data_IF_507967646497
#
_entry.id   IF_507967646497
#
_cell.length_a   1.000
_cell.length_b   1.000
_cell.length_c   1.000
_cell.angle_alpha   90.00
_cell.angle_beta   90.00
_cell.angle_gamma   90.00
#
_symmetry.space_group_name_H-M   'P 1'
#
loop_
_entity.id
_entity.type
_entity.pdbx_description
1 polymer ?
#
# COMPACT_ATOMS: atom_id res chain seq x y z
N UNK A 1 -19.25 -15.36 7.87
CA UNK A 1 -19.24 -13.71 7.58
C UNK A 1 -20.30 -13.20 8.05
N UNK A 2 -20.74 -12.44 9.20
CA UNK A 2 -22.16 -11.60 9.06
C UNK A 2 -22.38 -10.64 8.62
N UNK A 3 -23.66 -10.69 7.52
CA UNK A 3 -24.39 -9.75 7.42
C UNK A 3 -24.28 -8.15 7.75
N UNK A 4 -24.06 -7.59 7.25
CA UNK A 4 -24.16 -5.98 7.69
C UNK A 4 -25.21 -5.47 8.11
N UNK A 5 -26.27 -6.14 7.64
CA UNK A 5 -27.76 -5.99 8.14
C UNK A 5 -27.95 -6.89 9.37
N UNK A 6 -27.24 -7.54 9.75
CA UNK A 6 -27.72 -8.09 11.08
C UNK A 6 -26.89 -7.56 12.60
N UNK A 7 -25.36 -6.90 12.30
CA UNK A 7 -24.68 -5.92 12.89
C UNK A 7 -25.19 -5.08 13.05
N UNK A 8 -25.84 -4.15 12.03
CA UNK A 8 -26.40 -2.78 12.31
C UNK A 8 -28.14 -2.77 12.75
N UNK A 9 -28.50 -3.90 12.82
CA UNK A 9 -30.00 -3.95 13.68
C UNK A 9 -29.20 -4.48 15.12
N UNK A 10 -28.54 -5.18 15.53
CA UNK A 10 -28.04 -5.92 16.57
C UNK A 10 -27.24 -4.14 17.65
N UNK A 11 -26.97 -3.35 17.18
CA UNK A 11 -26.58 -2.15 17.31
C UNK A 11 -27.32 -1.21 17.64
N UNK A 12 -28.53 -1.38 16.80
CA UNK A 12 -29.94 -0.29 17.01
C UNK A 12 -30.94 -0.98 17.62
N UNK A 13 -30.95 -2.20 18.12
CA UNK A 13 -31.42 -2.91 19.55
C UNK A 13 -30.65 -2.16 20.79
N UNK A 14 -29.29 -2.64 20.72
CA UNK A 14 -28.65 -1.89 21.87
C UNK A 14 -28.69 -0.61 22.59
N UNK A 15 -28.81 -0.07 21.16
CA UNK A 15 -28.71 1.85 21.76
C UNK A 15 -30.36 2.16 21.48
N UNK A 16 -31.11 1.09 21.90
CA UNK A 16 -32.80 1.46 22.05
C UNK A 16 -33.18 2.38 20.71
N UNK A 17 -33.04 2.35 19.55
CA UNK A 17 -33.18 2.82 18.56
C UNK A 17 -34.89 2.56 17.35
N UNK A 18 -35.37 3.41 17.87
CA UNK A 18 -36.98 2.79 17.12
C UNK A 18 -36.88 2.19 15.90
N UNK A 19 -37.81 1.36 14.84
CA UNK A 19 -37.53 0.77 13.95
C UNK A 19 -38.61 2.48 13.27
N UNK A 20 -39.14 2.88 13.87
CA UNK A 20 -39.50 4.55 13.43
C UNK A 20 -38.50 5.49 13.18
N UNK A 21 -37.68 5.64 13.98
CA UNK A 21 -36.41 6.60 13.63
C UNK A 21 -35.56 6.44 12.02
N UNK A 22 -35.79 5.28 12.11
CA UNK A 22 -35.46 4.45 10.29
C UNK A 22 -35.95 5.20 9.18
N UNK A 23 -37.27 4.44 9.47
CA UNK A 23 -38.17 5.14 8.66
C UNK A 23 -38.39 6.39 8.21
N UNK A 24 -38.16 7.55 9.39
CA UNK A 24 -37.30 8.71 9.01
C UNK A 24 -36.82 8.65 7.52
N UNK A 25 -35.73 8.11 7.35
CA UNK A 25 -34.96 8.05 6.41
C UNK A 25 -35.38 7.38 4.74
N UNK A 26 -37.21 7.05 5.05
CA UNK A 26 -37.33 6.24 3.74
C UNK A 26 -37.36 5.04 3.75
N UNK A 27 -37.06 4.07 4.34
CA UNK A 27 -36.50 2.69 4.91
C UNK A 27 -37.31 2.43 5.82
N UNK A 28 -38.50 1.76 4.72
CA UNK A 28 -39.84 1.04 5.60
C UNK A 28 -39.50 -0.05 6.45
N UNK A 29 -40.58 -0.43 7.39
CA UNK A 29 -40.05 -1.61 8.23
C UNK A 29 -39.59 -2.72 7.79
N UNK A 30 -40.40 -3.24 6.37
CA UNK A 30 -40.23 -4.12 6.12
C UNK A 30 -39.60 -4.09 5.12
N UNK A 31 -38.56 -3.26 4.42
CA UNK A 31 -37.19 -3.12 3.37
C UNK A 31 -35.95 -3.51 4.65
N UNK A 32 -36.20 -2.76 6.03
CA UNK A 32 -35.50 -2.84 6.83
C UNK A 32 -35.14 -4.47 7.23
N UNK A 33 -36.28 -4.93 7.53
CA UNK A 33 -35.96 -6.45 7.87
C UNK A 33 -35.65 -7.24 6.95
N UNK A 34 -35.65 -7.16 5.72
CA UNK A 34 -35.18 -8.06 4.38
C UNK A 34 -34.40 -7.41 4.00
N UNK A 35 -33.42 -6.02 4.26
CA UNK A 35 -31.83 -5.76 4.78
C UNK A 35 -31.29 -6.91 5.43
N UNK A 36 -32.11 -6.31 6.73
CA UNK A 36 -31.13 -7.65 7.69
C UNK A 36 -31.02 -8.64 7.51
N UNK A 37 -31.94 -9.71 6.66
CA UNK A 37 -31.77 -10.82 6.10
C UNK A 37 -31.10 -11.27 5.28
N UNK A 38 -30.26 -10.03 4.48
CA UNK A 38 -29.51 -10.29 2.82
C UNK A 38 -30.29 -10.25 1.69
N UNK A 39 -31.49 -9.84 1.70
CA UNK A 39 -32.47 -10.02 0.63
C UNK A 39 -32.73 -8.68 0.27
N UNK A 40 -32.46 -7.08 0.52
CA UNK A 40 -32.38 -6.12 0.08
C UNK A 40 -31.17 -5.67 0.62
N UNK A 41 -30.94 -4.35 -0.15
CA UNK A 41 -29.92 -3.75 0.04
C UNK A 41 -30.51 -2.00 0.15
N UNK A 42 -29.42 -1.46 0.69
CA UNK A 42 -29.67 0.41 1.37
C UNK A 42 -28.91 0.82 0.52
N UNK A 43 -28.90 2.07 -0.16
CA UNK A 43 -28.36 2.62 -1.16
C UNK A 43 -27.06 3.56 -0.02
N UNK A 44 -25.76 3.97 -1.04
CA UNK A 44 -24.84 5.00 0.21
C UNK A 44 -25.21 5.52 1.47
N UNK A 45 -26.49 6.14 0.80
CA UNK A 45 -26.52 7.29 1.47
C UNK A 45 -27.88 6.91 2.53
N UNK A 46 -28.53 6.30 2.70
CA UNK A 46 -29.15 5.57 3.27
C UNK A 46 -28.30 4.65 4.39
N UNK A 47 -27.35 4.00 4.16
CA UNK A 47 -26.65 3.96 4.63
C UNK A 47 -25.94 4.53 5.73
N UNK A 48 -25.37 5.67 5.35
CA UNK A 48 -24.95 6.82 5.75
C UNK A 48 -25.71 7.42 7.18
N UNK A 49 -26.57 7.74 6.79
CA UNK A 49 -27.79 8.16 7.64
C UNK A 49 -28.50 7.15 8.81
N UNK A 50 -28.19 6.10 8.08
CA UNK A 50 -28.74 4.80 9.24
C UNK A 50 -27.46 4.98 10.46
N UNK A 51 -25.92 5.16 10.16
CA UNK A 51 -24.76 4.80 10.73
C UNK A 51 -24.92 6.26 11.57
N UNK A 52 -25.29 7.46 10.97
CA UNK A 52 -25.74 8.54 11.63
C UNK A 52 -25.91 8.65 12.87
N UNK A 53 -27.12 8.08 12.29
CA UNK A 53 -28.15 7.84 13.72
C UNK A 53 -27.66 7.01 14.81
N UNK A 54 -26.93 5.83 14.10
CA UNK A 54 -26.58 4.82 15.53
C UNK A 54 -25.69 5.42 16.20
N UNK A 55 -24.53 6.42 15.75
CA UNK A 55 -23.41 7.14 16.05
C UNK A 55 -22.10 6.14 16.17
N UNK A 56 -21.99 5.57 14.60
CA UNK A 56 -21.49 4.80 14.72
C UNK A 56 -20.83 5.16 12.75
N UNK A 57 -19.50 4.97 12.70
CA UNK A 57 -18.64 5.12 11.71
C UNK A 57 -18.66 4.11 10.82
N UNK A 58 -18.14 4.72 9.96
CA UNK A 58 -17.94 3.00 8.47
C UNK A 58 -16.75 2.14 8.73
N UNK A 59 -15.57 2.73 9.63
CA UNK A 59 -14.49 1.85 10.03
C UNK A 59 -14.83 0.98 11.35
N UNK A 60 -16.11 1.67 12.19
CA UNK A 60 -16.14 0.84 13.13
C UNK A 60 -17.45 -0.50 12.39
N UNK A 61 -18.26 -0.07 11.47
CA UNK A 61 -19.08 -0.72 10.57
C UNK A 61 -18.18 -2.28 10.27
N UNK A 62 -17.47 -1.82 9.07
CA UNK A 62 -16.02 -2.58 9.36
C UNK A 62 -15.56 -3.76 9.67
N UNK A 63 -14.90 -3.39 11.10
CA UNK A 63 -14.78 -3.66 12.39
C UNK A 63 -15.38 -5.06 12.74
N UNK A 64 -16.95 -4.41 12.95
CA UNK A 64 -18.05 -5.16 13.38
C UNK A 64 -18.00 -6.15 12.42
N UNK A 65 -18.36 -6.46 11.37
CA UNK A 65 -18.46 -7.19 10.32
C UNK A 65 -17.92 -8.24 9.79
N UNK A 66 -16.18 -7.88 9.87
CA UNK A 66 -15.42 -8.79 10.26
C UNK A 66 -15.25 -8.58 7.83
N UNK A 67 -16.06 -7.79 7.49
CA UNK A 67 -15.66 -7.50 6.07
C UNK A 67 -14.69 -5.77 6.12
N UNK A 68 -13.81 -6.58 5.98
CA UNK A 68 -12.75 -5.57 5.45
C UNK A 68 -13.23 -4.50 4.35
N UNK A 69 -13.85 -3.64 4.88
CA UNK A 69 -14.38 -2.54 4.43
C UNK A 69 -13.24 -1.52 4.19
N UNK A 70 -12.62 -1.58 5.01
CA UNK A 70 -10.78 -1.39 4.82
C UNK A 70 -9.99 -2.46 5.23
N UNK A 71 -10.11 -2.96 4.01
CA UNK A 71 -8.88 -4.24 4.05
C UNK A 71 -7.40 -3.06 4.06
N UNK A 72 -6.72 -2.62 4.59
CA UNK A 72 -5.38 -2.04 4.32
C UNK A 72 -4.05 -3.50 3.67
N UNK A 73 -4.36 -3.14 2.11
CA UNK A 73 -3.75 -3.82 1.65
C UNK A 73 -2.78 -3.45 1.95
N UNK A 74 -1.40 -4.07 2.39
CA UNK A 74 0.08 -4.16 2.79
C UNK A 74 0.83 -5.12 2.89
N UNK A 75 2.03 -5.31 1.69
CA UNK A 75 3.14 -5.64 1.16
C UNK A 75 3.50 -5.55 2.59
N UNK A 76 3.87 -4.66 3.67
CA UNK A 76 4.12 -4.66 5.10
C UNK A 76 4.04 -5.50 5.44
N UNK A 77 2.71 -5.44 5.94
CA UNK A 77 2.04 -6.68 6.93
C UNK A 77 1.97 -7.71 6.89
N UNK A 78 1.90 -8.25 5.35
CA UNK A 78 2.19 -9.82 5.00
C UNK A 78 3.71 -9.82 4.92
N UNK A 79 4.53 -9.12 4.90
CA UNK A 79 6.03 -9.53 5.57
C UNK A 79 6.12 -9.98 7.47
N UNK A 80 5.41 -9.21 7.63
CA UNK A 80 5.97 -8.92 9.04
C UNK A 80 4.75 -10.25 9.98
N UNK A 81 3.93 -10.73 9.30
CA UNK A 81 2.93 -11.59 9.67
C UNK A 81 3.97 -12.79 9.91
N UNK A 82 3.27 -14.38 10.58
CA UNK A 82 3.94 -15.42 10.21
C UNK A 82 3.68 -16.33 9.53
N UNK A 83 4.85 -16.87 8.75
CA UNK A 83 4.13 -17.95 7.42
C UNK A 83 2.82 -18.47 7.42
N UNK A 84 2.39 -19.39 8.47
CA UNK A 84 1.03 -19.96 8.89
C UNK A 84 0.18 -18.90 9.12
N UNK A 85 0.00 -17.66 9.65
CA UNK A 85 -0.98 -16.32 9.30
C UNK A 85 -1.08 -16.52 7.89
N UNK A 86 0.56 -16.07 6.83
CA UNK A 86 -0.04 -15.57 5.20
C UNK A 86 -0.70 -16.69 4.65
N UNK A 87 -0.37 -17.74 4.83
CA UNK A 87 -0.80 -19.55 4.31
C UNK A 87 -2.52 -19.10 4.46
N UNK A 88 -2.92 -19.05 5.74
CA UNK A 88 -4.39 -19.43 5.79
C UNK A 88 -5.65 -18.51 6.54
N UNK A 89 -5.03 -17.32 6.79
CA UNK A 89 -5.52 -16.30 6.89
C UNK A 89 -5.45 -15.35 5.47
N UNK A 90 -4.64 -14.67 5.37
CA UNK A 90 -4.29 -13.60 4.38
C UNK A 90 -4.40 -14.23 2.81
N UNK A 91 -3.97 -15.19 2.41
CA UNK A 91 -4.01 -16.31 1.30
C UNK A 91 -5.52 -16.32 1.01
N UNK A 92 -5.69 -17.27 1.87
CA UNK A 92 -7.51 -17.56 1.84
C UNK A 92 -8.23 -16.60 1.98
N UNK A 93 -8.24 -15.40 2.20
CA UNK A 93 -8.80 -14.17 2.29
C UNK A 93 -8.66 -13.57 1.16
N UNK A 94 -7.56 -13.65 0.47
CA UNK A 94 -7.62 -12.69 -0.90
C UNK A 94 -8.11 -13.76 -1.99
N UNK A 95 -7.59 -14.65 -1.83
CA UNK A 95 -8.40 -16.02 -2.85
C UNK A 95 -9.98 -16.17 -2.95
N UNK A 96 -10.33 -15.71 -1.80
CA UNK A 96 -12.11 -15.28 -1.70
C UNK A 96 -12.63 -13.73 -2.25
N UNK A 97 -11.76 -13.02 -2.49
CA UNK A 97 -11.96 -11.63 -3.04
C UNK A 97 -11.82 -11.88 -4.19
N UNK A 98 -10.46 -12.24 -4.69
CA UNK A 98 -10.15 -12.89 -6.09
C UNK A 98 -11.42 -13.65 -6.69
N UNK A 99 -11.86 -14.69 -6.25
CA UNK A 99 -13.15 -15.79 -6.88
C UNK A 99 -14.35 -15.06 -6.89
N UNK A 100 -15.06 -13.73 -6.01
CA UNK A 100 -15.62 -12.81 -6.30
C UNK A 100 -15.35 -11.53 -6.84
N UNK A 101 -14.63 -11.28 -7.36
CA UNK A 101 -13.51 -9.99 -8.15
C UNK A 101 -13.48 -9.65 -9.16
N UNK A 102 -13.22 -8.68 -9.98
CA UNK A 102 -13.62 -8.83 -11.23
C UNK A 102 -11.74 -8.74 -11.98
N UNK A 103 -10.78 -8.85 -10.91
CA UNK A 103 -9.56 -8.98 -11.08
C UNK A 103 -9.20 -10.27 -9.64
N UNK A 104 -7.91 -10.38 -9.88
CA UNK A 104 -7.30 -11.67 -8.39
C UNK A 104 -5.56 -10.63 -8.15
N UNK A 105 -5.24 -9.67 -8.12
CA UNK A 105 -3.77 -8.82 -8.29
C UNK A 105 -3.86 -8.89 -6.72
N UNK A 106 -4.53 -9.12 -6.05
CA UNK A 106 -4.92 -8.87 -4.31
C UNK A 106 -4.31 -10.07 -3.91
N UNK A 107 -5.00 -11.31 -4.22
CA UNK A 107 -3.94 -12.84 -4.60
C UNK A 107 -2.73 -13.16 -4.99
N UNK A 108 -2.33 -12.31 -6.23
CA UNK A 108 -1.17 -12.99 -7.28
C UNK A 108 -0.61 -12.19 -6.07
N UNK A 109 -0.10 -10.68 -5.50
CA UNK A 109 0.75 -10.19 -4.44
C UNK A 109 0.90 -11.44 -3.22
N UNK A 110 -0.06 -11.42 -2.35
CA UNK A 110 -0.17 -12.72 -1.39
C UNK A 110 0.83 -13.65 -1.93
N UNK A 111 0.66 -14.27 -2.96
CA UNK A 111 1.39 -15.53 -3.63
C UNK A 111 2.62 -15.16 -3.45
N UNK A 112 2.79 -13.97 -4.64
CA UNK A 112 4.07 -13.25 -4.62
C UNK A 112 4.84 -13.17 -3.08
N UNK A 113 4.53 -12.29 -2.03
CA UNK A 113 5.06 -12.71 -0.85
C UNK A 113 5.19 -13.75 -0.40
N UNK A 114 4.91 -14.29 -0.05
CA UNK A 114 4.60 -15.90 0.03
C UNK A 114 6.13 -16.32 -0.47
N UNK A 115 6.18 -16.50 -1.94
CA UNK A 115 7.53 -16.81 -2.66
C UNK A 115 8.33 -16.17 -2.55
N UNK A 116 8.38 -14.81 -2.53
CA UNK A 116 9.77 -14.65 -2.01
C UNK A 116 10.17 -15.15 -0.56
N UNK A 117 9.60 -15.36 0.51
CA UNK A 117 9.87 -15.75 1.74
C UNK A 117 10.09 -16.90 2.01
N UNK A 118 9.72 -17.98 0.84
CA UNK A 118 10.23 -19.32 0.97
C UNK A 118 11.34 -19.56 -0.16
N UNK A 119 11.24 -19.18 -0.97
CA UNK A 119 12.39 -19.01 -2.09
C UNK A 119 13.72 -17.99 -2.19
N UNK A 120 13.30 -16.66 -1.55
CA UNK A 120 14.26 -16.04 -1.60
C UNK A 120 14.25 -14.75 -3.03
N UNK A 121 12.87 -14.94 -4.10
CA UNK A 121 13.22 -14.38 -5.17
C UNK A 121 11.80 -14.50 -5.74
N UNK A 122 11.68 -14.03 -6.90
CA UNK A 122 10.79 -13.19 -7.93
C UNK A 122 9.70 -14.83 -8.34
N UNK A 123 8.32 -15.10 -8.43
CA UNK A 123 7.92 -15.68 -9.18
C UNK A 123 8.28 -15.28 -10.62
N UNK A 124 8.50 -15.61 -11.38
CA UNK A 124 8.19 -15.14 -12.86
C UNK A 124 7.02 -14.86 -13.29
N UNK A 125 6.19 -15.50 -13.32
CA UNK A 125 4.59 -15.72 -13.96
C UNK A 125 3.80 -14.54 -13.29
N UNK A 126 3.76 -14.65 -11.67
CA UNK A 126 3.39 -13.40 -10.96
C UNK A 126 4.07 -12.22 -11.62
N UNK A 127 5.36 -12.07 -11.37
CA UNK A 127 6.31 -10.91 -11.35
C UNK A 127 5.86 -10.31 -13.01
N UNK A 128 5.56 -11.04 -14.20
CA UNK A 128 5.57 -10.58 -15.31
C UNK A 128 3.93 -9.94 -15.46
N UNK A 129 3.13 -10.76 -14.68
CA UNK A 129 1.67 -9.91 -14.60
C UNK A 129 1.65 -8.74 -13.58
N UNK A 130 2.00 -8.64 -12.58
CA UNK A 130 1.57 -7.72 -11.71
C UNK A 130 2.64 -6.14 -12.30
N UNK A 131 3.73 -6.72 -13.15
CA UNK A 131 4.18 -5.69 -14.27
C UNK A 131 3.82 -5.17 -14.76
N UNK A 132 2.78 -5.84 -15.69
CA UNK A 132 1.96 -5.74 -16.47
C UNK A 132 0.53 -4.32 -15.93
N UNK A 133 0.57 -5.10 -14.84
CA UNK A 133 -0.20 -4.08 -14.07
C UNK A 133 0.07 -2.79 -13.71
N UNK A 134 1.46 -2.80 -13.39
CA UNK A 134 1.75 -1.24 -12.85
C UNK A 134 2.49 -0.70 -14.63
N UNK A 135 2.50 -1.28 -15.43
CA UNK A 135 2.78 -0.14 -16.90
C UNK A 135 1.99 -0.13 -17.59
N UNK A 136 0.48 -0.92 -17.25
CA UNK A 136 -0.54 -0.04 -17.68
C UNK A 136 -1.70 0.66 -17.24
N UNK A 137 -1.58 0.97 -16.22
CA UNK A 137 -2.28 1.95 -15.34
C UNK A 137 -1.03 3.27 -14.83
N UNK A 138 -1.45 4.62 -15.49
CA UNK A 138 -1.15 5.62 -14.80
C UNK A 138 -0.94 6.48 -13.65
N UNK A 139 -2.11 6.27 -13.09
CA UNK A 139 -2.17 6.67 -11.93
C UNK A 139 -2.38 5.16 -10.55
N UNK A 140 -1.71 5.33 -10.02
CA UNK A 140 -1.51 4.26 -8.87
C UNK A 140 -2.51 5.17 -7.24
N UNK A 141 -3.19 4.03 -6.95
CA UNK A 141 -3.45 4.23 -5.78
C UNK A 141 -2.78 3.38 -4.87
N UNK A 142 -3.32 3.06 -3.49
CA UNK A 142 -1.99 2.87 -2.74
C UNK A 142 -2.05 1.10 -3.10
N UNK A 143 -2.41 0.26 -3.43
CA UNK A 143 -2.77 -0.41 -4.26
C UNK A 143 -1.13 -0.82 -4.81
N UNK A 144 -1.77 0.08 -6.59
CA UNK A 144 -0.41 0.12 -6.94
C UNK A 144 0.97 0.57 -6.57
N UNK A 145 1.04 1.21 -5.56
CA UNK A 145 2.00 1.53 -4.54
C UNK A 145 2.75 0.65 -4.22
N UNK A 146 2.27 -0.55 -3.73
CA UNK A 146 1.92 -1.89 -2.45
C UNK A 146 2.99 -2.58 -3.36
N UNK A 147 2.42 -2.68 -4.58
CA UNK A 147 3.11 -3.66 -5.62
C UNK A 147 3.98 -2.64 -6.53
N UNK A 148 4.48 -1.53 -6.78
CA UNK A 148 5.54 -0.78 -7.08
C UNK A 148 6.78 -1.03 -6.43
N UNK A 149 6.30 -0.97 -5.06
CA UNK A 149 7.32 -0.83 -3.67
C UNK A 149 7.50 -2.65 -3.63
N UNK A 150 7.02 -3.70 -3.92
CA UNK A 150 7.41 -5.02 -3.77
C UNK A 150 8.35 -5.68 -5.29
N UNK A 151 7.54 -4.59 -6.36
CA UNK A 151 8.56 -5.23 -7.69
C UNK A 151 9.94 -4.57 -7.81
N UNK A 152 9.69 -3.27 -7.06
CA UNK A 152 10.69 -2.09 -7.10
C UNK A 152 12.44 -3.02 -7.45
N UNK A 153 12.92 -4.04 -6.80
CA UNK A 153 14.01 -4.51 -6.59
C UNK A 153 14.33 -5.21 -8.25
N UNK A 154 12.89 -5.98 -8.27
CA UNK A 154 13.66 -6.94 -9.62
C UNK A 154 13.02 -5.98 -10.77
N UNK A 155 12.68 -4.87 -11.39
CA UNK A 155 12.49 -4.43 -12.54
C UNK A 155 13.76 -3.84 -13.03
N UNK A 156 13.82 -3.57 -14.04
CA UNK A 156 14.65 -3.43 -15.29
C UNK A 156 14.74 -1.66 -14.78
N UNK A 157 16.12 -1.10 -14.58
CA UNK A 157 16.27 0.16 -14.73
C UNK A 157 15.10 1.12 -15.66
N UNK A 158 14.90 0.61 -17.25
CA UNK A 158 13.44 1.24 -17.83
C UNK A 158 11.80 1.34 -17.38
N UNK A 159 12.17 0.07 -16.94
CA UNK A 159 10.58 -0.75 -16.42
C UNK A 159 10.81 0.58 -15.05
N UNK A 160 11.37 0.38 -14.60
CA UNK A 160 11.61 1.10 -12.88
C UNK A 160 11.30 2.65 -13.34
N UNK A 161 12.04 3.31 -14.15
CA UNK A 161 11.88 5.16 -14.35
C UNK A 161 10.71 4.94 -14.52
N UNK A 162 9.83 4.34 -15.35
CA UNK A 162 8.62 4.41 -15.46
C UNK A 162 7.30 4.40 -14.57
N UNK A 163 8.21 3.17 -13.75
CA UNK A 163 7.22 3.29 -12.71
C UNK A 163 7.64 4.16 -11.47
N UNK A 164 8.52 4.40 -11.45
CA UNK A 164 8.80 5.64 -10.53
C UNK A 164 8.05 6.86 -10.66
N UNK A 165 8.11 7.40 -11.52
CA UNK A 165 7.62 8.55 -12.29
C UNK A 165 6.10 8.88 -11.96
N UNK A 166 5.32 7.52 -12.25
CA UNK A 166 4.04 7.51 -11.42
C UNK A 166 3.71 7.20 -10.04
N UNK A 167 4.95 6.48 -9.34
CA UNK A 167 4.96 7.03 -8.00
C UNK A 167 5.33 8.08 -7.43
N UNK A 168 6.31 8.64 -7.98
CA UNK A 168 6.42 10.41 -7.46
C UNK A 168 5.10 11.20 -7.74
N UNK A 169 4.00 10.97 -8.67
CA UNK A 169 3.20 11.94 -8.71
C UNK A 169 2.10 11.32 -7.85
N UNK A 170 1.87 9.86 -7.53
CA UNK A 170 0.99 9.35 -6.85
C UNK A 170 0.78 9.70 -5.59
N UNK A 171 2.56 8.90 -4.67
CA UNK A 171 2.58 9.49 -3.46
C UNK A 171 2.24 10.64 -2.74
N UNK A 172 2.23 11.76 -3.00
CA UNK A 172 1.80 12.95 -2.83
C UNK A 172 0.19 13.32 -2.64
N UNK A 173 -0.41 12.81 -2.92
CA UNK A 173 -1.79 12.48 -2.32
C UNK A 173 -2.24 11.73 -1.23
N UNK A 174 -1.35 11.25 -0.86
CA UNK A 174 -1.23 10.68 0.53
C UNK A 174 -0.95 11.07 1.49
N UNK A 175 -0.47 12.65 1.38
CA UNK A 175 0.08 13.27 2.48
C UNK A 175 -0.34 13.53 3.75
N UNK A 176 -1.61 13.45 4.15
CA UNK A 176 -2.68 13.69 5.14
C UNK A 176 -2.93 12.23 5.57
N UNK A 177 -2.97 11.29 5.02
CA UNK A 177 -3.46 10.48 5.43
C UNK A 177 -2.38 8.86 5.01
N UNK A 178 -1.39 9.07 5.31
CA UNK A 178 -0.19 8.10 5.28
C UNK A 178 0.22 6.59 6.53
N UNK A 179 -1.12 5.55 6.23
CA UNK A 179 -0.69 4.06 6.98
C UNK A 179 0.85 4.28 7.23
N UNK A 180 1.66 3.58 8.31
CA UNK A 180 3.05 3.47 7.94
C UNK A 180 3.29 2.67 7.46
N UNK A 181 2.80 1.84 6.33
CA UNK A 181 3.00 0.99 5.70
C UNK A 181 3.25 1.91 3.93
N UNK A 182 2.99 3.19 3.67
CA UNK A 182 3.31 4.18 2.87
C UNK A 182 4.73 4.52 3.35
N UNK A 183 5.22 4.58 4.50
CA UNK A 183 6.17 4.81 4.63
C UNK A 183 7.59 4.28 3.76
N UNK A 184 7.46 2.75 4.15
CA UNK A 184 8.09 1.32 3.50
C UNK A 184 8.19 1.71 2.32
N UNK A 185 7.18 1.62 1.76
CA UNK A 185 7.10 2.06 0.26
C UNK A 185 7.66 2.77 -0.33
N UNK A 186 7.71 4.34 0.16
CA UNK A 186 8.14 5.25 -0.15
C UNK A 186 10.04 5.16 0.34
N UNK A 187 10.48 5.08 1.23
CA UNK A 187 11.86 4.61 0.93
C UNK A 187 12.27 3.61 0.36
N UNK A 188 11.63 2.51 -0.07
CA UNK A 188 12.03 1.09 -0.92
C UNK A 188 12.15 1.58 -2.44
N UNK A 189 11.14 2.99 -3.38
CA UNK A 189 11.14 3.36 -4.23
C UNK A 189 12.44 4.05 -4.09
N UNK A 190 12.51 5.21 -3.14
CA UNK A 190 13.44 5.95 -3.55
C UNK A 190 14.73 5.34 -3.48
N UNK A 191 15.05 4.41 -2.58
CA UNK A 191 16.49 3.38 -2.41
C UNK A 191 16.39 2.97 -3.47
N UNK A 192 15.65 1.87 -4.48
CA UNK A 192 16.46 1.68 -5.48
C UNK A 192 16.38 2.86 -6.83
N UNK A 193 15.38 3.71 -6.87
CA UNK A 193 16.05 4.23 -7.53
C UNK A 193 17.56 5.53 -7.23
N UNK A 194 18.25 5.64 -6.25
CA UNK A 194 19.55 5.79 -6.25
C UNK A 194 20.13 4.41 -6.59
N UNK A 195 20.23 3.12 -6.15
CA UNK A 195 20.70 2.37 -6.60
C UNK A 195 21.20 2.02 -8.12
N UNK A 196 19.65 1.87 -8.92
CA UNK A 196 19.74 2.02 -10.50
C UNK A 196 20.32 2.85 -11.12
N UNK A 197 20.06 4.30 -10.66
CA UNK A 197 20.81 5.32 -11.14
C UNK A 197 21.57 6.34 -10.87
N UNK A 198 21.70 6.17 -9.23
CA UNK A 198 22.78 7.07 -9.09
C UNK A 198 24.02 6.33 -8.29
N UNK A 199 23.68 4.87 -8.47
CA UNK A 199 25.61 4.05 -7.61
C UNK A 199 25.77 3.61 -9.26
N UNK A 200 24.91 3.16 -10.47
CA UNK A 200 24.95 2.52 -11.15
C UNK A 200 25.59 3.56 -12.48
N UNK A 201 26.98 3.92 -12.58
CA UNK A 201 27.16 5.25 -13.45
C UNK A 201 26.69 4.87 -15.38
N UNK A 202 26.40 3.55 -15.65
CA UNK A 202 26.07 3.11 -16.73
C UNK A 202 24.73 3.75 -17.51
N UNK A 203 24.04 4.05 -15.75
CA UNK A 203 22.16 4.36 -15.82
C UNK A 203 22.07 5.63 -15.42
N UNK A 204 23.03 6.61 -14.82
CA UNK A 204 23.54 7.79 -14.67
C UNK A 204 23.50 8.81 -15.73
N UNK A 205 21.93 9.01 -16.27
CA UNK A 205 21.76 10.45 -17.05
C UNK A 205 21.31 12.15 -15.91
N UNK A 206 21.40 13.31 -16.52
CA UNK A 206 21.27 14.47 -15.70
C UNK A 206 19.54 14.34 -15.96
N UNK A 207 18.85 14.05 -16.33
CA UNK A 207 17.40 14.72 -16.37
C UNK A 207 17.16 13.50 -15.68
N UNK A 208 17.10 11.77 -15.85
CA UNK A 208 16.37 11.43 -14.63
C UNK A 208 17.67 11.34 -13.12
N UNK A 209 18.69 11.62 -12.82
CA UNK A 209 19.12 12.23 -11.66
C UNK A 209 18.39 13.14 -10.94
N UNK A 210 18.16 14.04 -11.61
CA UNK A 210 17.22 15.66 -11.34
C UNK A 210 16.44 15.20 -11.00
N UNK A 211 15.56 14.41 -11.80
CA UNK A 211 14.12 14.42 -11.64
C UNK A 211 13.79 13.11 -10.31
N UNK A 212 14.96 12.35 -10.04
CA UNK A 212 14.96 11.56 -8.65
C UNK A 212 15.30 12.50 -7.61
N UNK A 213 16.00 13.51 -7.63
CA UNK A 213 16.78 14.19 -6.41
C UNK A 213 15.32 14.95 -6.01
N UNK A 214 14.87 15.04 -7.06
CA UNK A 214 13.54 16.25 -7.28
C UNK A 214 12.69 15.91 -6.13
N UNK A 215 12.17 14.90 -6.61
CA UNK A 215 11.23 13.65 -6.51
C UNK A 215 11.73 13.18 -4.78
N UNK A 216 12.81 13.01 -4.21
CA UNK A 216 13.47 12.14 -2.92
C UNK A 216 13.02 14.13 -2.21
N UNK A 217 13.52 15.02 -2.53
CA UNK A 217 13.25 16.40 -1.82
C UNK A 217 11.96 16.56 -1.72
N UNK A 218 10.91 16.55 -2.51
CA UNK A 218 9.39 16.64 -2.22
C UNK A 218 8.68 15.95 -1.90
N UNK A 219 9.30 14.25 -0.96
CA UNK A 219 8.32 13.25 -0.68
C UNK A 219 8.11 13.72 0.48
N UNK A 220 6.81 13.91 1.07
CA UNK A 220 6.13 14.26 2.26
C UNK A 220 7.18 13.78 3.57
N UNK A 221 7.05 13.94 4.49
CA UNK A 221 7.48 13.44 5.37
C UNK A 221 6.81 14.05 6.70
N UNK A 222 6.58 13.09 8.00
CA UNK A 222 6.39 13.12 9.02
C UNK A 222 7.18 13.29 9.90
N UNK A 223 7.06 13.78 11.58
CA UNK A 223 8.04 13.87 12.34
C UNK A 223 8.91 12.41 12.59
N UNK A 224 8.08 11.24 12.60
CA UNK A 224 8.73 10.19 13.00
C UNK A 224 9.64 9.14 12.09
N UNK A 225 9.23 9.77 10.61
CA UNK A 225 10.31 9.72 9.46
C UNK A 225 11.75 9.91 9.47
N UNK A 226 12.88 9.74 10.12
CA UNK A 226 13.85 10.28 10.50
C UNK A 226 15.16 9.48 9.26
N UNK A 227 14.74 8.42 8.39
CA UNK A 227 15.49 8.31 7.21
C UNK A 227 15.24 8.93 6.27
N UNK A 228 13.64 9.09 6.10
CA UNK A 228 13.24 9.79 4.93
C UNK A 228 13.92 11.21 5.05
N UNK A 229 14.15 12.26 6.08
CA UNK A 229 14.67 13.32 6.31
C UNK A 229 15.98 13.18 6.00
N UNK A 230 17.33 12.37 6.61
CA UNK A 230 18.36 11.93 5.87
C UNK A 230 18.30 11.57 4.36
N UNK A 231 17.60 11.29 4.16
CA UNK A 231 17.58 10.58 2.60
C UNK A 231 17.28 12.47 1.80
N UNK A 232 16.36 12.96 2.28
CA UNK A 232 16.42 14.34 1.82
C UNK A 232 17.44 15.35 1.71
N UNK A 233 17.72 15.24 2.88
CA UNK A 233 19.16 15.52 3.21
C UNK A 233 20.06 15.76 2.13
N UNK A 234 20.67 14.17 2.43
CA UNK A 234 21.56 13.90 1.09
C UNK A 234 21.17 14.09 -0.39
N UNK A 235 19.66 14.03 -0.33
CA UNK A 235 19.44 14.73 -2.21
C UNK A 235 19.68 16.09 -2.47
N UNK A 236 19.42 16.67 -1.23
CA UNK A 236 19.91 18.29 -0.97
C UNK A 236 21.21 18.34 -1.76
N UNK A 237 22.08 17.87 -0.84
CA UNK A 237 23.45 18.13 -0.87
C UNK A 237 24.20 17.65 -2.17
N UNK A 238 23.27 16.46 -3.01
CA UNK A 238 23.73 15.82 -4.26
C UNK A 238 23.32 16.53 -5.06
N UNK A 239 22.29 17.09 -5.09
CA UNK A 239 21.96 18.49 -6.40
C UNK A 239 22.46 19.48 -6.14
N UNK A 240 22.66 20.08 -4.74
CA UNK A 240 23.86 21.51 -4.89
C UNK A 240 24.69 21.49 -5.41
N UNK A 241 25.62 20.11 -5.12
CA UNK A 241 27.17 20.81 -5.47
C UNK A 241 28.06 20.09 -6.81
N UNK A 242 27.03 20.22 -7.77
CA UNK A 242 27.28 19.96 -8.99
C UNK A 242 28.15 18.52 -9.37
N UNK A 243 27.89 17.26 -8.02
CA UNK A 243 28.58 16.35 -7.44
C UNK A 243 28.44 15.21 -8.47
N UNK A 244 27.25 15.40 -9.59
CA UNK A 244 27.12 14.27 -10.46
C UNK A 244 29.00 13.28 -11.37
N UNK A 245 29.49 14.00 -11.43
CA UNK A 245 30.89 13.85 -11.52
C UNK A 245 31.77 13.11 -10.48
N UNK A 246 31.92 13.32 -9.58
CA UNK A 246 32.46 13.06 -8.12
C UNK A 246 32.71 11.79 -7.44
N UNK A 247 33.60 11.03 -7.17
CA UNK A 247 33.33 10.13 -6.95
C UNK A 247 33.32 10.06 -5.17
N UNK A 248 33.10 11.38 -5.00
CA UNK A 248 32.85 11.28 -3.36
C UNK A 248 31.00 10.91 -2.79
N UNK A 249 30.40 11.29 -4.14
CA UNK A 249 28.77 10.63 -4.14
C UNK A 249 28.75 9.25 -4.01
N UNK A 250 29.69 8.14 -4.48
CA UNK A 250 29.63 6.81 -4.54
C UNK A 250 30.00 6.63 -2.73
N UNK A 251 30.78 6.87 -1.94
CA UNK A 251 31.07 6.43 -0.69
C UNK A 251 29.89 6.86 0.25
N UNK A 252 29.25 8.39 0.07
CA UNK A 252 28.31 8.99 0.20
C UNK A 252 27.33 8.09 0.69
N UNK A 253 26.57 7.85 -0.80
CA UNK A 253 25.54 6.94 -0.79
C UNK A 253 25.73 5.55 -0.21
N UNK A 254 27.13 5.07 -0.57
CA UNK A 254 27.45 3.72 0.00
C UNK A 254 27.44 3.52 1.64
N UNK A 255 27.86 4.47 2.11
CA UNK A 255 27.60 4.64 3.64
C UNK A 255 25.92 4.70 4.46
N UNK A 256 25.18 5.44 3.59
CA UNK A 256 23.73 5.49 3.46
C UNK A 256 23.21 3.85 3.27
N UNK A 257 23.19 3.58 1.94
CA UNK A 257 22.62 2.41 1.50
C UNK A 257 22.80 1.06 2.58
N UNK A 258 24.08 1.12 3.03
CA UNK A 258 24.52 0.77 4.73
C UNK A 258 23.54 0.49 5.61
N UNK A 259 23.61 2.00 5.86
CA UNK A 259 22.05 2.24 6.86
C UNK A 259 20.66 1.78 6.59
N UNK A 260 20.37 1.88 5.65
CA UNK A 260 19.33 2.01 5.48
C UNK A 260 18.86 0.49 4.57
N UNK A 261 19.96 -0.61 4.49
CA UNK A 261 19.78 -2.21 4.15
C UNK A 261 19.83 -2.60 5.78
N UNK A 262 20.70 -2.14 6.77
CA UNK A 262 20.39 -2.49 7.66
C UNK A 262 18.89 -2.74 8.84
N UNK A 263 17.81 -1.66 8.31
CA UNK A 263 16.61 -1.49 8.65
C UNK A 263 15.66 -2.41 7.53
N UNK A 264 16.04 -2.60 6.45
CA UNK A 264 15.49 -3.30 5.35
C UNK A 264 15.31 -4.95 5.93
N UNK A 265 16.47 -5.87 6.29
CA UNK A 265 16.66 -6.55 7.12
C UNK A 265 15.25 -6.77 8.44
N UNK A 266 15.03 -6.01 8.78
CA UNK A 266 13.53 -6.00 9.62
C UNK A 266 12.58 -5.78 9.08
N UNK A 267 12.47 -5.47 8.21
CA UNK A 267 11.10 -5.00 7.51
C UNK A 267 10.90 -5.63 6.41
N UNK A 268 11.56 -5.81 5.66
CA UNK A 268 11.59 -7.50 4.10
C UNK A 268 11.99 -8.28 4.50
N UNK A 269 12.56 -9.23 5.50
CA UNK A 269 13.25 -10.49 5.62
C UNK A 269 13.97 -10.65 4.22
N UNK A 270 14.75 -9.79 3.49
CA UNK A 270 15.61 -10.04 2.53
C UNK A 270 17.10 -10.10 2.93
N UNK A 271 18.18 -11.10 3.28
CA UNK A 271 19.38 -10.72 3.65
C UNK A 271 20.23 -10.00 2.76
N UNK A 272 21.08 -8.99 3.06
CA UNK A 272 21.99 -8.58 2.21
C UNK A 272 22.99 -9.49 1.42
N UNK A 273 22.92 -9.44 0.44
CA UNK A 273 24.29 -10.47 0.11
C UNK A 273 25.34 -9.50 -0.33
N UNK A 274 26.37 -10.40 0.42
CA UNK A 274 27.67 -9.38 1.28
C UNK A 274 28.08 -9.25 -0.63
#
# INVERSE_FOLDING_TARGET
MRPYGEVLNDIRADKNVSISEIEQFGISKSRWYRFVAGEAELSLKELIDVLTLLTMTFSELAMAVKVPLFRPFSTVSMFATSLDQLKNDVIETEKTVAEAGPDDYGYQVAQMVLYIRENGGYDPTLFASLKKLLLENDSYTIFELNVAGLLAYGLTPEEFMVVYQRFARSITMFNTYLPIDVWGIAMQMHVQAIKKFLVDPKNRNRENTRFILEAIINQPATDDTVELKILRRLAMFVRDDEMLEKPALDDLVKAFLDAAERERAGVVGLAPVI
#
